data_IF_674577943065
#
_entry.id   IF_674577943065
#
_cell.length_a   1.000
_cell.length_b   1.000
_cell.length_c   1.000
_cell.angle_alpha   90.00
_cell.angle_beta   90.00
_cell.angle_gamma   90.00
#
_symmetry.space_group_name_H-M   'P 1'
#
loop_
_entity.id
_entity.type
_entity.pdbx_description
1 polymer ?
#
# COMPACT_ATOMS: atom_id res chain seq x y z
N UNK A 1 -11.79 -27.98 -24.31
CA UNK A 1 -12.98 -27.29 -24.31
C UNK A 1 -13.56 -26.90 -22.52
N UNK A 2 -12.96 -27.32 -21.69
CA UNK A 2 -13.09 -27.37 -20.61
C UNK A 2 -12.37 -26.10 -19.50
N UNK A 3 -11.49 -25.28 -20.25
CA UNK A 3 -10.92 -24.67 -19.32
C UNK A 3 -11.46 -22.91 -19.76
N UNK A 4 -12.28 -23.14 -20.43
CA UNK A 4 -13.29 -21.60 -20.90
C UNK A 4 -14.30 -21.57 -19.89
N UNK A 5 -14.64 -22.53 -19.75
CA UNK A 5 -15.92 -22.12 -18.57
C UNK A 5 -15.67 -21.99 -17.14
N UNK A 6 -14.85 -22.67 -17.20
CA UNK A 6 -14.07 -22.25 -15.48
C UNK A 6 -13.41 -20.63 -15.13
N UNK A 7 -12.79 -20.33 -16.17
CA UNK A 7 -12.66 -18.95 -16.39
C UNK A 7 -13.62 -17.93 -16.53
N UNK A 8 -14.51 -18.21 -16.83
CA UNK A 8 -16.06 -17.73 -17.18
C UNK A 8 -16.94 -17.61 -15.75
N UNK A 9 -16.63 -18.32 -14.97
CA UNK A 9 -17.08 -18.75 -13.09
C UNK A 9 -16.20 -17.88 -12.13
N UNK A 10 -14.97 -17.74 -13.09
CA UNK A 10 -13.99 -16.90 -12.13
C UNK A 10 -14.42 -15.55 -12.65
N UNK A 11 -14.27 -15.25 -13.48
CA UNK A 11 -14.85 -14.19 -13.96
C UNK A 11 -16.42 -13.37 -13.52
N UNK A 12 -17.24 -14.16 -13.75
CA UNK A 12 -18.35 -13.96 -12.78
C UNK A 12 -18.85 -14.05 -10.95
N UNK A 13 -17.79 -15.03 -10.51
CA UNK A 13 -17.46 -14.24 -9.07
C UNK A 13 -16.47 -13.03 -8.86
N UNK A 14 -15.68 -12.65 -9.99
CA UNK A 14 -15.18 -11.14 -10.12
C UNK A 14 -16.49 -10.04 -9.85
N UNK A 15 -17.04 -10.35 -10.65
CA UNK A 15 -18.11 -9.05 -11.09
C UNK A 15 -19.00 -9.39 -10.06
N UNK A 16 -19.69 -10.12 -9.11
CA UNK A 16 -20.68 -10.54 -8.12
C UNK A 16 -20.52 -10.52 -6.91
N UNK A 17 -18.89 -10.13 -6.49
CA UNK A 17 -19.43 -9.98 -5.24
C UNK A 17 -19.91 -8.49 -4.56
N UNK A 18 -21.77 -8.37 -4.51
CA UNK A 18 -22.75 -7.51 -4.28
C UNK A 18 -22.15 -6.77 -2.98
N UNK A 19 -22.75 -5.95 -3.40
CA UNK A 19 -23.32 -4.64 -1.90
C UNK A 19 -23.25 -5.25 -0.67
N UNK A 20 -22.47 -4.48 0.09
CA UNK A 20 -22.54 -3.90 1.57
C UNK A 20 -21.19 -3.01 1.75
N UNK A 21 -21.59 -1.83 1.34
CA UNK A 21 -20.97 -0.73 2.13
C UNK A 21 -19.17 -0.43 1.80
N UNK A 22 -18.81 -0.02 0.44
CA UNK A 22 -17.63 0.12 0.13
C UNK A 22 -17.51 0.37 -1.06
N UNK A 23 -16.44 1.43 -1.84
CA UNK A 23 -16.45 2.03 -3.03
C UNK A 23 -16.45 0.88 -4.10
N UNK A 24 -17.39 0.71 -5.12
CA UNK A 24 -17.09 -0.27 -6.08
C UNK A 24 -16.66 0.43 -7.21
N UNK A 25 -15.60 -0.18 -7.60
CA UNK A 25 -14.77 -0.04 -8.29
C UNK A 25 -15.39 -1.26 -9.20
N UNK A 26 -15.42 -0.96 -10.45
CA UNK A 26 -16.31 -2.32 -11.55
C UNK A 26 -14.77 -3.14 -11.79
N UNK A 27 -16.43 -4.16 -12.62
CA UNK A 27 -15.28 -5.56 -12.82
C UNK A 27 -13.80 -5.93 -13.32
N UNK A 28 -14.02 -4.65 -14.30
CA UNK A 28 -12.45 -4.23 -14.61
C UNK A 28 -11.19 -3.52 -13.85
N UNK A 29 -11.65 -2.27 -13.44
CA UNK A 29 -10.76 -1.73 -12.78
C UNK A 29 -9.72 -2.17 -11.56
N UNK A 30 -10.46 -3.35 -11.17
CA UNK A 30 -10.35 -4.09 -9.79
C UNK A 30 -8.77 -4.65 -10.22
N UNK A 31 -9.35 -5.94 -11.46
CA UNK A 31 -7.70 -5.93 -11.95
C UNK A 31 -6.70 -5.18 -12.59
N UNK A 32 -6.77 -4.20 -13.11
CA UNK A 32 -6.08 -3.31 -13.76
C UNK A 32 -5.63 -2.81 -12.44
N UNK A 33 -5.90 -2.16 -11.55
CA UNK A 33 -4.91 -1.18 -10.37
C UNK A 33 -4.45 -2.52 -9.73
N UNK A 34 -4.52 -4.13 -9.87
CA UNK A 34 -3.80 -4.96 -9.26
C UNK A 34 -2.48 -5.05 -9.83
N UNK A 35 -2.67 -5.26 -11.15
CA UNK A 35 -1.89 -5.36 -12.25
C UNK A 35 -0.32 -4.06 -11.76
N UNK A 36 -1.46 -2.58 -11.95
CA UNK A 36 -0.58 -1.90 -11.51
C UNK A 36 0.30 -1.93 -10.22
N UNK A 37 -0.53 -1.93 -8.78
CA UNK A 37 -0.10 -1.95 -7.81
C UNK A 37 1.28 -3.51 -7.82
N UNK A 38 1.08 -4.62 -8.61
CA UNK A 38 2.29 -5.26 -8.60
C UNK A 38 3.00 -5.02 -9.45
N UNK A 39 2.78 -4.19 -10.35
CA UNK A 39 4.60 -3.46 -10.89
C UNK A 39 5.11 -2.62 -9.89
N UNK A 40 4.54 -1.83 -8.67
CA UNK A 40 5.00 -0.53 -7.73
C UNK A 40 5.67 -1.18 -6.89
N UNK A 41 4.96 -2.67 -6.40
CA UNK A 41 5.11 -3.35 -5.28
C UNK A 41 6.50 -4.45 -5.97
N UNK A 42 6.98 -4.91 -7.63
CA UNK A 42 7.92 -5.56 -7.73
C UNK A 42 9.08 -4.49 -7.88
N UNK A 43 9.23 -3.51 -8.05
CA UNK A 43 10.22 -2.59 -8.91
C UNK A 43 10.67 -1.86 -7.17
N UNK A 44 9.50 -1.70 -6.10
CA UNK A 44 9.69 -1.44 -4.81
C UNK A 44 10.46 -2.21 -4.12
N UNK A 45 10.45 -3.47 -4.86
CA UNK A 45 11.64 -4.81 -4.34
C UNK A 45 12.82 -4.41 -4.93
N UNK A 46 12.58 -4.74 -5.90
CA UNK A 46 14.18 -4.68 -6.86
C UNK A 46 15.19 -3.68 -6.55
N UNK A 47 14.00 -2.40 -6.26
CA UNK A 47 15.28 -1.20 -5.80
C UNK A 47 15.58 -1.14 -4.39
N UNK A 48 15.28 -2.14 -3.51
CA UNK A 48 16.03 -2.54 -2.27
C UNK A 48 17.15 -3.52 -2.19
N UNK A 49 17.39 -4.03 -3.46
CA UNK A 49 18.21 -5.02 -3.27
C UNK A 49 19.32 -4.23 -4.43
N UNK A 50 19.12 -3.23 -4.53
CA UNK A 50 20.00 -2.35 -5.59
C UNK A 50 20.48 -0.57 -5.22
N UNK A 51 19.86 -0.75 -3.80
CA UNK A 51 19.99 0.15 -2.52
C UNK A 51 21.33 0.43 -2.34
N UNK A 52 22.12 1.04 -3.16
CA UNK A 52 23.59 1.91 -1.96
C UNK A 52 23.59 3.02 -1.12
N UNK A 53 22.47 3.89 -0.63
CA UNK A 53 21.67 4.38 -0.03
C UNK A 53 20.88 4.28 1.11
N UNK A 54 20.76 4.54 2.08
CA UNK A 54 19.99 4.51 2.67
C UNK A 54 18.35 4.76 2.67
N UNK A 55 18.45 6.24 1.45
CA UNK A 55 17.37 6.87 1.15
C UNK A 55 16.34 6.06 0.02
N UNK A 56 17.43 5.53 -0.91
CA UNK A 56 16.67 4.21 -2.02
C UNK A 56 16.30 2.98 -1.55
N UNK A 57 16.84 2.56 -0.47
CA UNK A 57 16.31 1.48 0.37
C UNK A 57 15.06 1.75 1.09
N UNK A 58 14.92 3.00 1.73
CA UNK A 58 13.44 3.61 2.36
C UNK A 58 12.62 3.74 0.76
N UNK A 59 13.07 4.59 0.42
CA UNK A 59 11.80 4.33 -0.89
C UNK A 59 11.21 3.40 -1.67
N UNK A 60 12.19 2.54 -2.19
CA UNK A 60 11.71 0.89 -2.38
C UNK A 60 10.93 0.33 -1.30
N UNK A 61 11.60 0.53 0.22
CA UNK A 61 10.25 -0.28 1.04
C UNK A 61 9.29 0.42 0.85
N UNK A 62 9.11 1.71 1.20
CA UNK A 62 7.79 2.64 0.91
C UNK A 62 7.18 1.79 -0.21
N UNK A 63 7.62 1.99 -1.21
CA UNK A 63 7.06 1.34 -2.67
C UNK A 63 6.42 0.09 -2.52
N UNK A 64 7.38 -0.81 -1.93
CA UNK A 64 7.00 -2.26 -1.61
C UNK A 64 5.74 -2.57 -0.88
N UNK A 65 5.82 -1.67 0.64
CA UNK A 65 4.41 -1.45 1.35
C UNK A 65 3.56 -1.04 0.42
N UNK A 66 3.40 -0.05 0.38
CA UNK A 66 2.39 0.52 -0.63
C UNK A 66 1.61 -0.22 -1.65
N UNK A 67 2.11 -1.05 -2.83
CA UNK A 67 1.78 -1.42 -3.58
C UNK A 67 1.50 -3.21 -2.59
N UNK A 68 2.13 -3.84 -2.33
CA UNK A 68 1.81 -5.11 -0.86
C UNK A 68 0.30 -4.25 -0.32
N UNK A 69 0.07 -2.90 0.50
CA UNK A 69 -1.17 -2.55 1.28
C UNK A 69 -1.91 -2.49 0.62
N UNK A 70 -1.88 -1.58 -0.66
CA UNK A 70 -3.12 -1.55 -1.88
C UNK A 70 -3.62 -3.19 -2.55
N UNK A 71 -2.56 -4.17 -2.79
CA UNK A 71 -3.19 -5.18 -3.06
C UNK A 71 -3.90 -6.14 -2.11
N UNK A 72 -3.77 -5.89 -0.75
CA UNK A 72 -4.56 -6.69 0.50
C UNK A 72 -5.92 -5.44 0.39
N UNK A 73 -5.80 -4.28 0.56
CA UNK A 73 -7.00 -3.37 0.13
C UNK A 73 -7.93 -3.72 -0.53
N UNK A 74 -7.00 -4.16 -1.95
CA UNK A 74 -8.16 -4.52 -2.90
C UNK A 74 -8.99 -5.27 -3.06
N UNK A 75 -8.13 -6.78 -2.51
CA UNK A 75 -8.58 -8.24 -2.44
C UNK A 75 -8.67 -8.75 -1.24
N UNK A 76 -8.67 -8.33 -0.13
CA UNK A 76 -9.33 -8.72 1.02
C UNK A 76 -10.52 -8.09 1.86
N UNK A 77 -11.66 -8.96 2.01
CA UNK A 77 -12.67 -8.53 2.77
C UNK A 77 -13.07 -8.55 4.40
N UNK A 78 -12.05 -8.40 5.03
CA UNK A 78 -11.65 -8.58 6.48
C UNK A 78 -10.23 -8.12 7.06
N UNK A 79 -9.76 -8.83 7.82
CA UNK A 79 -8.98 -8.24 8.47
C UNK A 79 -7.33 -8.69 7.53
N UNK A 80 -7.07 -9.06 6.70
CA UNK A 80 -6.06 -8.55 5.90
C UNK A 80 -6.08 -7.21 5.04
N UNK A 81 -7.47 -7.00 5.01
CA UNK A 81 -7.62 -5.77 4.35
C UNK A 81 -7.15 -4.43 5.50
N UNK A 82 -7.44 -5.04 6.77
CA UNK A 82 -6.54 -3.81 8.04
C UNK A 82 -5.53 -3.90 7.51
N UNK A 83 -4.40 -4.88 7.82
CA UNK A 83 -3.14 -4.96 7.36
C UNK A 83 -2.82 -4.15 6.04
N UNK A 84 -3.52 -4.35 5.19
CA UNK A 84 -3.37 -3.38 3.89
C UNK A 84 -3.51 -2.23 4.36
N UNK A 85 -4.31 -1.66 4.92
CA UNK A 85 -4.30 0.13 4.99
C UNK A 85 -3.32 0.39 6.08
N UNK A 86 -2.34 -0.94 7.19
CA UNK A 86 -1.57 -0.20 8.09
C UNK A 86 -0.36 -0.36 7.13
N UNK A 87 0.42 -1.21 6.22
CA UNK A 87 1.13 -1.13 5.25
C UNK A 87 0.98 0.18 4.49
N UNK A 88 -0.25 0.35 4.11
CA UNK A 88 -0.23 1.81 3.47
C UNK A 88 0.12 2.99 4.25
N UNK A 89 -0.87 2.69 5.22
CA UNK A 89 0.64 4.13 6.14
C UNK A 89 1.52 4.09 5.88
N UNK A 90 2.00 2.64 6.45
CA UNK A 90 3.95 2.36 6.66
C UNK A 90 4.33 2.80 5.48
N UNK A 91 3.59 2.75 4.29
CA UNK A 91 4.19 3.36 2.96
C UNK A 91 4.39 5.06 3.12
N UNK A 92 3.63 5.72 3.54
CA UNK A 92 3.51 7.42 3.57
C UNK A 92 4.65 7.35 4.65
N UNK A 93 4.32 7.05 5.97
CA UNK A 93 5.87 7.33 6.59
C UNK A 93 6.87 7.04 6.40
N UNK A 94 7.31 5.94 5.69
CA UNK A 94 8.87 5.69 5.03
C UNK A 94 8.93 6.75 3.80
N UNK A 95 7.91 7.19 3.20
CA UNK A 95 8.02 7.88 1.53
C UNK A 95 8.21 9.16 2.35
N UNK A 96 7.25 9.67 2.87
CA UNK A 96 7.25 10.63 3.58
C UNK A 96 8.92 11.65 4.12
N UNK A 97 9.26 10.70 5.06
CA UNK A 97 10.40 10.70 5.38
C UNK A 97 11.23 10.82 4.27
N UNK A 98 11.38 10.38 3.31
CA UNK A 98 12.84 10.51 2.25
C UNK A 98 12.12 11.90 1.90
N UNK A 99 10.65 12.03 1.19
CA UNK A 99 10.48 12.77 0.38
C UNK A 99 10.54 14.27 1.22
N UNK A 100 10.57 14.50 2.94
CA UNK A 100 10.76 15.14 3.81
C UNK A 100 12.44 15.85 3.60
N UNK A 101 13.20 14.85 3.64
CA UNK A 101 14.79 15.16 3.74
C UNK A 101 15.40 15.38 3.17
N UNK A 102 14.84 15.05 1.37
CA UNK A 102 15.15 15.43 0.39
C UNK A 102 14.29 17.21 -0.40
N UNK A 103 13.77 17.30 0.70
CA UNK A 103 12.76 18.79 0.64
C UNK A 103 13.54 19.78 1.51
N UNK A 104 14.02 19.26 2.22
CA UNK A 104 15.14 19.95 2.85
C UNK A 104 16.31 20.23 2.21
N UNK A 105 17.37 19.57 1.84
CA UNK A 105 18.23 19.46 0.77
C UNK A 105 18.40 20.22 -0.02
N UNK A 106 16.72 20.65 -0.53
CA UNK A 106 16.77 21.20 -1.47
C UNK A 106 16.53 23.22 -1.74
N UNK A 107 16.42 23.36 0.05
CA UNK A 107 16.12 24.49 0.63
C UNK A 107 14.70 24.82 0.65
N UNK A 108 13.86 23.68 0.42
CA UNK A 108 12.21 24.25 0.26
C UNK A 108 12.02 23.50 1.45
N UNK A 109 12.16 24.39 2.45
CA UNK A 109 11.80 24.52 4.20
C UNK A 109 10.27 24.31 4.40
N UNK A 110 9.80 24.88 3.82
CA UNK A 110 8.23 24.70 4.08
C UNK A 110 7.60 23.33 3.49
N UNK A 111 8.23 23.07 2.41
CA UNK A 111 7.62 21.69 1.76
C UNK A 111 8.31 20.48 2.87
N UNK A 112 9.69 20.44 3.26
CA UNK A 112 9.86 19.80 4.08
C UNK A 112 9.39 19.22 5.31
N UNK A 113 8.54 20.51 6.28
CA UNK A 113 7.69 20.91 7.62
C UNK A 113 6.87 20.07 6.81
N UNK A 114 5.98 20.48 5.99
CA UNK A 114 4.71 19.96 5.70
C UNK A 114 4.53 18.32 5.63
N UNK A 115 5.58 17.61 4.67
CA UNK A 115 5.54 15.88 4.66
C UNK A 115 6.31 15.79 5.30
N UNK A 116 6.96 16.52 5.89
CA UNK A 116 7.33 15.52 7.26
C UNK A 116 6.19 15.67 8.90
N UNK A 117 5.04 16.47 8.53
CA UNK A 117 4.22 16.55 9.66
C UNK A 117 3.01 15.39 9.15
N UNK A 118 3.16 14.99 7.79
CA UNK A 118 2.22 13.87 7.31
C UNK A 118 2.96 13.02 8.02
N UNK A 119 4.24 12.66 7.56
CA UNK A 119 4.82 11.75 7.82
C UNK A 119 5.01 11.03 9.02
N UNK A 120 5.07 12.29 10.36
CA UNK A 120 4.84 11.91 11.56
C UNK A 120 3.65 11.45 12.16
N UNK A 121 2.55 11.74 11.29
CA UNK A 121 1.44 11.29 11.86
C UNK A 121 0.98 10.24 11.27
N UNK A 122 1.55 9.58 10.47
CA UNK A 122 1.27 8.31 9.71
C UNK A 122 2.17 6.95 10.09
N UNK A 123 2.93 7.99 10.93
CA UNK A 123 3.96 6.81 12.18
C UNK A 123 3.26 6.59 13.58
N UNK A 124 2.90 7.77 13.70
CA UNK A 124 1.76 7.61 15.06
C UNK A 124 0.58 6.60 15.01
N UNK A 125 -0.33 6.74 13.74
CA UNK A 125 -1.11 5.95 13.24
C UNK A 125 -0.82 4.68 13.26
N UNK A 126 0.25 3.90 12.55
CA UNK A 126 0.64 2.60 12.71
C UNK A 126 0.87 2.31 14.40
N UNK A 127 1.91 2.88 14.63
CA UNK A 127 2.47 2.90 16.26
C UNK A 127 0.75 2.42 17.35
N UNK A 128 -0.34 3.13 16.68
CA UNK A 128 -1.93 2.45 17.62
C UNK A 128 -2.06 1.66 17.22
N UNK A 129 -2.45 1.52 15.84
CA UNK A 129 -2.54 0.57 15.18
C UNK A 129 -2.25 -1.04 15.79
N UNK A 130 -0.79 -0.64 15.57
CA UNK A 130 0.17 -2.35 16.21
C UNK A 130 -0.53 -2.21 17.70
N UNK A 131 -0.25 -1.75 19.01
CA UNK A 131 -0.84 -1.38 19.57
C UNK A 131 -1.79 -1.84 19.55
N UNK A 132 -3.15 -1.68 19.33
CA UNK A 132 -4.34 -1.90 19.25
C UNK A 132 -4.68 -3.76 18.82
N UNK A 133 -3.97 -4.23 17.70
CA UNK A 133 -3.59 -4.95 17.23
C UNK A 133 -3.09 -6.34 18.15
N UNK A 134 -1.90 -5.65 18.97
CA UNK A 134 -1.55 -6.57 20.36
C UNK A 134 -2.54 -7.33 21.45
N UNK A 135 -3.26 -5.51 21.90
CA UNK A 135 -4.15 -5.59 22.75
C UNK A 135 -5.12 -6.81 22.67
N UNK A 136 -5.44 -6.96 21.67
CA UNK A 136 -6.49 -7.72 21.38
C UNK A 136 -6.40 -9.23 20.97
N UNK A 137 -5.52 -9.41 21.23
CA UNK A 137 -4.76 -10.76 20.95
C UNK A 137 -4.48 -11.80 22.48
N UNK A 138 -4.63 -11.08 23.51
CA UNK A 138 -4.63 -11.21 25.00
C UNK A 138 -5.61 -11.34 25.93
#
# INVERSE_FOLDING_TARGET
>A
MFLIGKQREYIRRFCFLKRKGGLTMGCITKPLASIGMGFIALFGGASIFQADEWQMFLMGAALLLFGVGMLLIIWSDSKAGDWGWALFTASIAAGGTVAASEAFKQDEWAAGIFIGVIALIAAIIIIVLIRGKFTQNT
#
